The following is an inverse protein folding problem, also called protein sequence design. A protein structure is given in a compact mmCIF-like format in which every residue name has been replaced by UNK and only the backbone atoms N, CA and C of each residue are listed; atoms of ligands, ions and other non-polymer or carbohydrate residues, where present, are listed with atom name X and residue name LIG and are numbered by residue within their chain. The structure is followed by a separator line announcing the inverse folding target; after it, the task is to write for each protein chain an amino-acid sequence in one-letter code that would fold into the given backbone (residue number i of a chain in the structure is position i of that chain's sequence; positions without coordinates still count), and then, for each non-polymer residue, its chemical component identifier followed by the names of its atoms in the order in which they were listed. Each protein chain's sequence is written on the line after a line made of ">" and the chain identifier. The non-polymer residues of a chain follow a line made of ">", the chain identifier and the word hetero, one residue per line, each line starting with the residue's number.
data_IF_977136774145
#
_entry.id   IF_977136774145
#
_cell.length_a   1.000
_cell.length_b   1.000
_cell.length_c   1.000
_cell.angle_alpha   90.00
_cell.angle_beta   90.00
_cell.angle_gamma   90.00
#
_symmetry.space_group_name_H-M   'P 1'
#
loop_
_entity.id
_entity.type
_entity.pdbx_description
1 polymer ?
#
# COMPACT_ATOMS: atom_id res chain seq x y z
N UNK A 1 -2.70 -28.52 -87.11
CA UNK A 1 -2.15 -29.96 -87.38
C UNK A 1 -2.38 -30.75 -86.69
N UNK A 2 -3.11 -32.13 -86.32
CA UNK A 2 -4.44 -32.34 -85.68
C UNK A 2 -3.76 -33.57 -84.65
N UNK A 3 -4.97 -33.94 -83.61
CA UNK A 3 -5.37 -35.00 -83.12
C UNK A 3 -5.06 -35.43 -81.99
N UNK A 4 -5.04 -35.31 -80.49
CA UNK A 4 -6.55 -36.20 -80.30
C UNK A 4 -6.17 -37.34 -79.85
N UNK A 5 -6.71 -37.94 -78.27
CA UNK A 5 -7.33 -39.54 -77.60
C UNK A 5 -6.38 -40.34 -77.21
N UNK A 6 -5.85 -40.50 -75.87
CA UNK A 6 -7.04 -41.31 -74.87
C UNK A 6 -6.44 -42.08 -73.71
N UNK A 7 -7.65 -41.62 -72.62
CA UNK A 7 -7.44 -42.26 -71.35
C UNK A 7 -6.99 -43.95 -71.56
N UNK A 8 -6.95 -44.28 -70.65
CA UNK A 8 -6.84 -45.58 -70.12
C UNK A 8 -6.46 -46.04 -68.27
N UNK A 9 -7.47 -46.30 -67.62
CA UNK A 9 -7.18 -46.49 -66.35
C UNK A 9 -6.74 -47.96 -66.03
N UNK A 10 -6.19 -47.95 -64.55
CA UNK A 10 -6.21 -49.06 -63.66
C UNK A 10 -5.24 -48.57 -62.17
N UNK A 11 -5.10 -49.14 -61.36
CA UNK A 11 -6.05 -49.97 -60.35
C UNK A 11 -5.55 -49.84 -58.87
N UNK A 12 -6.51 -50.13 -57.96
CA UNK A 12 -6.84 -49.89 -56.71
C UNK A 12 -5.48 -50.65 -56.11
N UNK A 13 -4.87 -50.36 -55.03
CA UNK A 13 -3.92 -50.84 -53.85
C UNK A 13 -4.79 -50.43 -52.67
N UNK A 14 -5.47 -50.98 -51.78
CA UNK A 14 -5.73 -50.50 -50.29
C UNK A 14 -4.29 -50.96 -49.53
N UNK A 15 -4.04 -49.99 -48.57
CA UNK A 15 -3.04 -50.13 -47.85
C UNK A 15 -3.85 -49.76 -46.28
N UNK A 16 -3.77 -50.34 -45.02
CA UNK A 16 -4.70 -49.97 -43.96
C UNK A 16 -3.60 -48.42 -43.70
N UNK A 17 -4.43 -47.46 -42.97
CA UNK A 17 -4.34 -46.71 -41.73
C UNK A 17 -3.37 -47.00 -40.78
N UNK A 18 -2.05 -46.86 -39.90
CA UNK A 18 -1.88 -46.75 -38.82
C UNK A 18 -2.27 -45.89 -37.97
N UNK A 19 -3.02 -45.94 -36.79
CA UNK A 19 -3.29 -44.99 -35.66
C UNK A 19 -2.27 -44.70 -35.06
N UNK A 20 -2.33 -42.99 -35.62
CA UNK A 20 -1.37 -42.20 -34.41
C UNK A 20 -2.09 -41.89 -33.03
N UNK A 21 -1.43 -42.42 -31.56
CA UNK A 21 -1.74 -42.02 -30.54
C UNK A 21 -1.45 -40.74 -30.32
N UNK A 22 -2.02 -39.78 -30.15
CA UNK A 22 -1.20 -38.44 -29.69
C UNK A 22 -0.47 -38.43 -27.95
N UNK A 23 0.63 -37.94 -28.64
CA UNK A 23 1.78 -37.66 -27.14
C UNK A 23 1.25 -36.83 -26.47
N UNK A 24 0.88 -37.33 -24.84
CA UNK A 24 0.45 -36.12 -23.85
C UNK A 24 1.12 -35.35 -23.86
N UNK A 25 0.85 -34.02 -24.40
CA UNK A 25 1.27 -32.76 -23.94
C UNK A 25 1.75 -33.09 -22.55
N UNK A 26 2.91 -33.36 -21.68
CA UNK A 26 2.82 -33.05 -20.46
C UNK A 26 3.26 -31.22 -20.16
N UNK A 27 1.99 -30.78 -19.84
CA UNK A 27 2.21 -29.08 -19.59
C UNK A 27 3.39 -29.27 -18.42
N UNK A 28 4.33 -28.42 -18.76
CA UNK A 28 5.41 -27.77 -17.97
C UNK A 28 4.86 -26.67 -17.30
N UNK A 29 4.45 -27.34 -15.67
CA UNK A 29 4.03 -26.28 -14.79
C UNK A 29 5.15 -25.43 -14.80
N UNK A 30 5.01 -23.93 -15.50
CA UNK A 30 6.23 -23.25 -14.82
C UNK A 30 5.54 -22.71 -13.63
N UNK A 31 6.79 -23.02 -12.41
CA UNK A 31 6.83 -22.96 -11.50
C UNK A 31 6.84 -21.19 -11.38
N UNK A 32 6.01 -20.65 -11.02
CA UNK A 32 6.69 -18.91 -11.52
C UNK A 32 6.85 -18.94 -10.09
N UNK A 33 8.20 -18.27 -9.77
CA UNK A 33 9.14 -18.15 -8.58
C UNK A 33 8.80 -16.78 -8.10
N UNK A 34 7.81 -16.99 -7.16
CA UNK A 34 7.49 -15.92 -6.12
C UNK A 34 8.51 -15.04 -6.18
N UNK A 35 8.15 -13.68 -6.23
CA UNK A 35 8.90 -12.74 -5.59
C UNK A 35 9.35 -12.68 -4.19
N UNK A 36 10.67 -12.50 -3.63
CA UNK A 36 10.95 -12.73 -2.30
C UNK A 36 10.01 -11.03 -1.48
N UNK A 37 10.10 -11.62 -0.26
CA UNK A 37 9.45 -10.09 0.72
C UNK A 37 10.37 -10.52 1.40
N UNK A 38 10.85 -9.29 2.19
CA UNK A 38 11.91 -9.61 3.70
C UNK A 38 10.94 -8.20 4.72
N UNK A 39 10.02 -7.75 4.30
CA UNK A 39 9.78 -7.20 5.24
C UNK A 39 8.72 -6.09 4.87
N UNK A 40 7.40 -5.79 5.53
CA UNK A 40 6.42 -4.91 5.60
C UNK A 40 6.37 -3.47 6.30
N UNK A 41 5.79 -2.47 5.67
CA UNK A 41 6.17 -0.93 6.55
C UNK A 41 4.49 -0.86 6.45
N UNK A 42 3.93 -0.72 7.48
CA UNK A 42 2.93 0.17 7.58
C UNK A 42 2.67 1.82 7.91
N UNK A 43 1.12 2.16 7.50
CA UNK A 43 0.70 3.60 8.00
C UNK A 43 0.00 2.57 9.39
N UNK A 44 -0.42 4.18 10.06
CA UNK A 44 -0.92 4.23 11.36
C UNK A 44 -2.48 4.31 10.89
N UNK A 45 -2.90 5.54 10.83
CA UNK A 45 -4.49 5.88 11.04
C UNK A 45 -5.29 5.86 9.66
N UNK A 46 -6.15 5.03 9.57
CA UNK A 46 -6.71 4.33 8.68
C UNK A 46 -6.40 3.05 8.33
N UNK A 47 -5.09 2.51 8.78
CA UNK A 47 -4.63 1.02 8.32
C UNK A 47 -4.59 0.69 9.78
N UNK A 48 -3.84 0.51 10.51
CA UNK A 48 -4.06 -0.44 11.87
C UNK A 48 -4.86 0.24 13.36
N UNK A 49 -5.04 1.97 12.98
CA UNK A 49 -5.60 1.93 13.88
C UNK A 49 -6.98 2.79 13.39
N UNK A 50 -8.21 3.43 13.96
CA UNK A 50 -9.22 4.37 13.77
C UNK A 50 -8.71 5.46 13.13
N UNK A 51 -8.98 6.39 12.34
CA UNK A 51 -8.48 7.96 12.34
C UNK A 51 -9.36 8.56 12.95
N UNK A 52 -9.06 8.69 14.15
CA UNK A 52 -9.48 9.48 15.60
C UNK A 52 -9.29 11.13 15.04
N UNK A 53 -8.47 11.74 14.58
CA UNK A 53 -8.20 13.03 14.44
C UNK A 53 -9.20 13.44 13.50
N UNK A 54 -10.19 14.08 13.71
CA UNK A 54 -10.77 14.90 12.37
C UNK A 54 -10.03 16.20 11.82
N UNK A 55 -9.46 15.62 10.90
CA UNK A 55 -7.72 16.58 9.91
C UNK A 55 -9.24 17.36 9.69
N UNK A 56 -10.25 17.41 8.80
CA UNK A 56 -11.00 18.67 8.38
C UNK A 56 -11.27 19.86 9.21
N UNK A 57 -12.27 19.04 10.40
CA UNK A 57 -12.75 20.02 11.64
C UNK A 57 -10.90 21.17 12.20
N UNK A 58 -9.76 20.63 12.43
CA UNK A 58 -8.42 21.08 12.72
C UNK A 58 -8.16 22.43 11.50
N UNK A 59 -8.09 21.89 10.42
CA UNK A 59 -8.12 22.62 9.48
C UNK A 59 -8.96 24.05 9.33
N UNK A 60 -9.89 23.60 9.63
CA UNK A 60 -11.24 24.68 9.52
C UNK A 60 -10.79 25.71 11.17
N UNK A 61 -10.28 24.90 12.12
CA UNK A 61 -9.80 25.86 13.52
C UNK A 61 -8.78 26.48 13.10
N UNK A 62 -7.79 25.72 12.83
CA UNK A 62 -6.52 26.62 12.32
C UNK A 62 -6.72 27.98 11.03
N UNK A 63 -7.14 27.57 9.94
CA UNK A 63 -7.15 28.51 8.71
C UNK A 63 -8.27 29.24 8.69
N UNK A 64 -9.33 28.40 9.45
CA UNK A 64 -10.89 29.45 9.20
C UNK A 64 -11.59 28.61 8.14
N UNK A 65 -13.12 28.88 7.91
CA UNK A 65 -13.19 28.01 6.63
C UNK A 65 -13.14 28.56 5.17
N UNK A 66 -13.32 30.16 4.75
CA UNK A 66 -13.09 30.89 3.79
C UNK A 66 -11.42 29.63 3.18
N UNK A 67 -10.51 30.36 4.09
CA UNK A 67 -9.17 29.82 3.82
C UNK A 67 -8.49 27.97 3.67
N UNK A 68 -9.62 27.31 4.03
CA UNK A 68 -10.15 25.84 4.04
C UNK A 68 -10.13 25.70 2.93
N UNK A 69 -11.55 26.19 2.10
CA UNK A 69 -11.71 26.25 1.30
C UNK A 69 -10.77 26.08 0.37
N UNK A 70 -10.23 27.29 0.09
CA UNK A 70 -9.29 28.10 -0.91
C UNK A 70 -8.45 26.72 -0.89
N UNK A 71 -7.69 26.50 -0.09
CA UNK A 71 -6.12 25.86 0.09
C UNK A 71 -6.58 24.54 -0.45
N UNK A 72 -8.02 23.89 0.17
CA UNK A 72 -8.31 22.44 -0.25
C UNK A 72 -8.51 22.32 -2.00
N UNK A 73 -9.13 23.59 -2.54
CA UNK A 73 -9.28 23.09 -4.19
C UNK A 73 -8.20 23.28 -4.61
N UNK A 74 -6.88 24.50 -4.19
CA UNK A 74 -6.09 24.22 -4.88
C UNK A 74 -4.85 23.22 -4.70
N UNK A 75 -5.07 22.68 -3.70
CA UNK A 75 -4.54 21.00 -3.22
C UNK A 75 -5.70 19.81 -2.83
N UNK A 76 -6.23 19.13 -3.99
CA UNK A 76 -6.93 18.00 -3.82
C UNK A 76 -6.10 17.62 -3.14
N UNK A 77 -4.80 16.84 -3.50
CA UNK A 77 -3.68 16.45 -2.81
C UNK A 77 -3.88 16.14 -1.40
N UNK A 78 -4.29 17.14 -0.65
CA UNK A 78 -4.21 17.63 0.55
C UNK A 78 -3.85 18.68 1.44
N UNK A 79 -3.60 18.70 2.31
CA UNK A 79 -3.46 20.24 3.16
C UNK A 79 -2.02 19.76 4.06
N UNK A 80 -0.89 20.32 4.11
CA UNK A 80 0.23 19.98 4.72
C UNK A 80 -0.03 21.04 6.10
N UNK A 81 -1.09 21.19 6.89
CA UNK A 81 -1.30 22.61 7.57
C UNK A 81 0.10 22.89 8.71
N UNK A 82 1.26 22.02 8.86
CA UNK A 82 2.47 22.12 9.77
C UNK A 82 3.45 22.86 8.84
N UNK A 83 3.17 22.54 7.64
CA UNK A 83 4.02 23.50 6.27
C UNK A 83 3.66 24.69 6.15
N UNK A 84 2.12 24.70 6.03
CA UNK A 84 1.78 25.71 5.84
C UNK A 84 1.71 27.23 6.95
N UNK A 85 1.64 26.33 8.03
CA UNK A 85 1.89 27.37 8.89
C UNK A 85 3.24 27.98 9.72
N UNK A 86 4.17 27.76 8.75
CA UNK A 86 5.80 27.44 9.20
C UNK A 86 6.03 29.16 8.68
N UNK A 87 5.70 29.56 7.73
CA UNK A 87 5.51 31.34 7.00
C UNK A 87 4.70 32.41 7.44
N UNK A 88 3.89 31.68 9.01
CA UNK A 88 3.04 32.56 9.64
C UNK A 88 3.44 33.27 10.77
N UNK A 89 3.51 34.76 11.37
CA UNK A 89 3.83 35.54 12.73
C UNK A 89 4.12 34.29 13.21
N UNK A 90 4.72 34.88 14.14
CA UNK A 90 5.11 33.87 15.39
C UNK A 90 4.06 33.62 16.79
N UNK A 91 3.37 34.45 16.47
CA UNK A 91 1.74 34.80 17.10
C UNK A 91 1.09 34.23 16.46
N UNK A 92 0.61 34.02 15.13
CA UNK A 92 -0.62 32.94 14.89
C UNK A 92 0.06 31.50 14.95
N UNK A 93 1.17 31.54 14.36
CA UNK A 93 2.19 29.72 14.62
C UNK A 93 1.97 29.55 15.97
N UNK A 94 1.68 30.45 16.99
CA UNK A 94 1.32 29.87 18.38
C UNK A 94 0.21 29.26 18.57
N UNK A 95 -0.71 30.14 18.00
CA UNK A 95 -2.36 30.02 17.96
C UNK A 95 -2.61 28.59 17.26
N UNK A 96 -1.97 28.67 16.04
CA UNK A 96 -2.30 27.26 15.31
C UNK A 96 -1.68 26.10 15.73
N UNK A 97 -0.31 26.12 16.45
CA UNK A 97 0.01 24.62 17.37
C UNK A 97 -0.72 24.81 18.26
N UNK A 98 -1.43 25.51 19.20
CA UNK A 98 -1.91 25.09 20.85
C UNK A 98 -3.21 24.30 19.87
N UNK A 99 -3.73 24.93 18.67
CA UNK A 99 -4.77 24.35 18.30
C UNK A 99 -5.24 23.11 17.90
N UNK A 100 -3.42 22.94 17.29
CA UNK A 100 -3.74 21.70 16.74
C UNK A 100 -3.01 20.40 17.64
N UNK A 101 -2.13 20.51 18.56
CA UNK A 101 -2.02 19.96 20.33
C UNK A 101 -3.37 19.74 21.05
N UNK A 102 -4.17 20.25 20.70
CA UNK A 102 -5.60 19.50 21.28
C UNK A 102 -6.19 18.72 20.40
N UNK A 103 -6.71 18.97 19.18
CA UNK A 103 -6.70 18.37 18.56
C UNK A 103 -6.14 16.97 18.56
N UNK A 104 -4.65 16.69 18.89
CA UNK A 104 -4.03 15.34 18.89
C UNK A 104 -4.33 14.59 20.79
N UNK A 105 -3.99 15.68 21.16
CA UNK A 105 -4.59 15.05 22.84
C UNK A 105 -5.55 14.32 22.87
N UNK A 106 -6.72 14.83 22.17
CA UNK A 106 -8.18 14.59 22.18
C UNK A 106 -7.96 13.09 21.05
N UNK A 107 -7.36 13.06 20.35
CA UNK A 107 -6.66 11.92 19.61
C UNK A 107 -6.20 10.68 20.35
N UNK A 108 -5.02 11.11 20.82
CA UNK A 108 -4.45 10.34 21.63
C UNK A 108 -5.66 9.59 22.91
N UNK A 109 -6.25 10.35 23.41
CA UNK A 109 -7.44 9.64 24.45
C UNK A 109 -8.46 8.33 23.52
N UNK A 110 -8.82 8.82 22.17
CA UNK A 110 -9.82 8.22 21.67
C UNK A 110 -9.39 7.19 20.97
N UNK A 111 -7.74 6.82 20.64
CA UNK A 111 -6.90 5.81 20.20
C UNK A 111 -7.30 4.41 20.54
N UNK A 112 -7.81 3.69 18.99
CA UNK A 112 -8.39 2.43 18.90
C UNK A 112 -8.41 1.66 17.78
N UNK A 113 -7.82 0.62 17.66
CA UNK A 113 -7.03 -0.47 16.87
C UNK A 113 -8.84 -0.42 15.62
N UNK A 114 -8.55 -1.01 14.54
CA UNK A 114 -9.61 -0.60 13.41
C UNK A 114 -10.48 -2.13 13.75
N UNK A 115 -11.66 -2.04 14.49
CA UNK A 115 -12.21 -3.19 15.08
C UNK A 115 -12.56 -4.15 14.24
N UNK A 116 -12.30 -4.47 12.46
CA UNK A 116 -12.31 -5.44 11.46
C UNK A 116 -11.03 -5.66 11.29
N UNK A 117 -10.22 -5.50 11.91
CA UNK A 117 -8.78 -5.42 11.69
C UNK A 117 -7.93 -6.65 12.00
N UNK A 118 -7.58 -7.47 11.10
CA UNK A 118 -6.63 -8.66 11.50
C UNK A 118 -5.32 -8.37 12.12
N UNK A 119 -5.03 -7.18 12.69
CA UNK A 119 -3.39 -6.71 12.62
C UNK A 119 -2.43 -7.68 13.87
N UNK A 120 -3.32 -8.22 14.90
CA UNK A 120 -2.95 -8.81 15.50
C UNK A 120 -2.23 -9.85 14.85
N UNK A 121 -3.04 -10.76 14.27
CA UNK A 121 -3.15 -12.11 13.62
C UNK A 121 -2.10 -11.54 12.10
N UNK A 122 -2.22 -10.43 11.39
CA UNK A 122 -1.47 -10.66 10.80
C UNK A 122 0.34 -10.25 11.16
N UNK A 123 0.46 -9.50 12.67
CA UNK A 123 1.87 -9.64 13.16
C UNK A 123 2.22 -10.37 13.75
N UNK A 124 1.48 -11.49 14.09
CA UNK A 124 1.60 -12.89 14.41
C UNK A 124 2.08 -14.42 13.67
N UNK A 125 1.36 -13.60 12.23
CA UNK A 125 2.08 -14.32 10.88
C UNK A 125 3.42 -13.99 10.42
N UNK A 126 3.52 -12.41 10.56
CA UNK A 126 4.89 -12.20 10.04
C UNK A 126 6.10 -12.40 11.00
N UNK A 127 5.67 -12.50 12.28
CA UNK A 127 6.59 -12.96 13.06
C UNK A 127 7.08 -14.36 13.31
N UNK A 128 5.99 -15.12 12.63
CA UNK A 128 6.14 -16.40 12.38
C UNK A 128 7.38 -16.63 11.13
N UNK A 129 7.03 -15.72 10.50
CA UNK A 129 7.69 -16.09 9.02
C UNK A 129 9.07 -15.19 9.31
N UNK A 130 9.44 -14.40 10.12
CA UNK A 130 10.73 -13.44 10.44
C UNK A 130 10.24 -12.32 9.51
N UNK A 131 9.62 -12.39 8.74
CA UNK A 131 9.04 -10.93 8.15
C UNK A 131 9.64 -9.84 9.22
N UNK A 132 10.20 -8.60 8.93
CA UNK A 132 10.04 -7.64 9.76
C UNK A 132 9.16 -6.76 9.10
N UNK A 133 8.84 -6.11 10.46
CA UNK A 133 7.67 -5.13 10.38
C UNK A 133 7.96 -3.49 10.88
N UNK A 134 7.55 -2.85 10.12
CA UNK A 134 8.17 -0.78 10.96
C UNK A 134 7.14 -0.34 10.29
N UNK A 135 6.71 1.06 10.80
CA UNK A 135 5.75 1.61 11.04
C UNK A 135 6.12 3.19 9.87
N UNK A 136 5.42 3.52 9.13
CA UNK A 136 5.56 5.18 8.64
C UNK A 136 4.27 5.88 8.85
N UNK A 137 4.19 6.75 10.03
CA UNK A 137 2.75 8.13 10.34
C UNK A 137 3.27 8.94 9.79
N UNK A 138 2.07 10.10 9.83
CA UNK A 138 1.89 11.35 9.58
C UNK A 138 1.69 11.72 11.42
N UNK A 139 1.27 10.86 12.22
CA UNK A 139 1.03 11.30 13.36
C UNK A 139 2.11 11.61 14.41
N UNK A 140 2.19 12.15 15.79
CA UNK A 140 3.24 12.46 16.68
C UNK A 140 3.73 11.00 17.09
N UNK A 141 5.03 11.19 17.79
CA UNK A 141 5.94 10.17 18.40
C UNK A 141 4.90 9.53 19.33
N UNK A 142 4.48 10.84 20.39
CA UNK A 142 3.73 10.47 21.80
C UNK A 142 2.34 8.94 21.12
N UNK A 143 1.74 9.58 19.53
CA UNK A 143 0.96 8.48 19.25
C UNK A 143 1.21 6.82 18.89
N UNK A 144 2.29 7.02 18.38
CA UNK A 144 3.21 5.38 17.90
C UNK A 144 3.72 4.88 19.13
N UNK A 145 4.43 5.97 20.30
CA UNK A 145 3.95 5.00 21.38
C UNK A 145 3.26 4.52 22.24
N UNK A 146 2.07 5.27 22.26
CA UNK A 146 1.43 4.74 22.97
C UNK A 146 0.49 3.44 21.99
N UNK A 147 0.47 3.61 21.23
CA UNK A 147 -0.25 2.41 20.23
C UNK A 147 0.87 1.20 20.56
N UNK A 148 2.08 1.30 20.41
CA UNK A 148 3.19 0.41 21.09
C UNK A 148 2.59 -0.30 22.45
N UNK A 149 2.46 0.24 23.05
CA UNK A 149 2.10 -0.04 24.89
C UNK A 149 1.19 -0.47 24.86
N UNK A 150 -0.13 0.39 24.25
CA UNK A 150 -1.87 -0.22 24.28
C UNK A 150 -2.49 -1.59 24.02
N UNK A 151 -1.52 -1.85 22.98
CA UNK A 151 -1.95 -2.87 21.97
C UNK A 151 -0.54 -3.73 22.25
N UNK A 152 0.21 -3.96 22.71
CA UNK A 152 1.40 -4.98 22.80
C UNK A 152 2.10 -5.35 21.12
N UNK A 153 1.86 -4.57 20.54
CA UNK A 153 2.46 -4.50 18.64
C UNK A 153 3.47 -3.91 18.74
N UNK A 154 4.40 -3.98 18.47
CA UNK A 154 5.86 -2.94 18.25
C UNK A 154 6.14 -3.29 16.49
N UNK A 155 6.22 -2.07 16.23
CA UNK A 155 6.96 -1.79 14.71
C UNK A 155 8.21 -1.23 15.29
N UNK A 156 9.32 -2.02 14.39
CA UNK A 156 10.70 -1.41 14.30
C UNK A 156 11.48 -1.17 12.51
N UNK A 157 11.75 -0.05 12.29
CA UNK A 157 11.76 1.10 12.86
C UNK A 157 10.50 1.29 12.58
N UNK A 158 9.88 2.55 13.62
CA UNK A 158 8.80 3.26 13.73
C UNK A 158 8.76 4.84 13.80
N UNK A 159 8.57 4.87 12.47
CA UNK A 159 8.77 6.76 11.61
C UNK A 159 7.55 7.77 12.16
N UNK A 160 7.58 8.34 12.45
CA UNK A 160 6.37 9.31 13.15
C UNK A 160 6.66 10.32 12.45
N UNK A 161 5.89 11.37 12.31
CA UNK A 161 6.00 12.63 11.61
C UNK A 161 7.19 13.91 11.99
N UNK A 162 7.93 13.36 13.25
CA UNK A 162 9.08 13.74 13.08
C UNK A 162 10.36 13.58 12.32
N UNK A 163 10.02 12.25 11.77
CA UNK A 163 11.34 12.31 10.64
C UNK A 163 10.64 12.92 9.52
N UNK A 164 12.09 13.75 8.92
CA UNK A 164 11.27 14.88 7.28
C UNK A 164 12.74 14.28 6.46
N UNK A 165 12.07 14.46 5.13
CA UNK A 165 10.95 14.33 4.62
C UNK A 165 10.19 13.60 5.14
N UNK A 166 8.86 13.61 5.02
CA UNK A 166 7.55 12.64 5.64
C UNK A 166 6.68 12.22 3.97
N UNK A 167 6.11 11.18 4.45
CA UNK A 167 5.20 10.63 3.30
C UNK A 167 4.41 12.08 2.50
N UNK A 168 4.11 11.64 1.09
CA UNK A 168 4.35 10.75 0.10
C UNK A 168 5.94 10.70 -0.07
N UNK A 169 7.03 11.52 0.39
CA UNK A 169 7.76 11.46 0.18
C UNK A 169 8.96 9.79 0.33
N UNK A 170 10.02 9.46 -0.63
CA UNK A 170 10.00 7.98 -0.23
C UNK A 170 11.29 7.99 0.82
N UNK A 171 11.81 8.82 0.92
CA UNK A 171 12.93 8.94 2.81
C UNK A 171 12.90 8.31 3.19
N UNK A 172 11.86 8.20 4.19
CA UNK A 172 10.91 7.16 5.56
C UNK A 172 11.19 5.99 5.18
N UNK A 173 11.04 5.26 4.19
CA UNK A 173 10.84 3.85 3.46
C UNK A 173 12.05 3.25 3.14
N UNK A 174 12.85 4.40 2.36
CA UNK A 174 14.23 4.08 2.11
C UNK A 174 15.17 4.51 3.39
N UNK A 175 14.44 5.13 4.15
CA UNK A 175 15.26 5.00 5.67
C UNK A 175 15.44 3.45 6.65
N UNK A 176 14.15 2.62 6.24
CA UNK A 176 14.11 1.78 6.92
C UNK A 176 14.21 0.36 6.48
N UNK A 177 14.31 0.76 4.73
CA UNK A 177 14.97 -0.70 4.23
C UNK A 177 16.70 -0.53 4.27
N UNK A 178 16.80 0.90 4.63
CA UNK A 178 18.84 0.74 4.47
C UNK A 178 18.98 0.20 6.07
N UNK A 179 18.33 0.67 7.14
CA UNK A 179 18.21 -0.41 8.47
C UNK A 179 18.03 -1.62 8.55
N UNK A 180 17.01 -2.43 7.66
CA UNK A 180 16.74 -3.72 7.60
C UNK A 180 18.37 -4.39 6.48
N UNK A 181 18.67 -3.96 5.88
CA UNK A 181 19.77 -4.08 4.90
C UNK A 181 18.91 -5.02 3.92
N UNK A 182 17.90 -3.87 3.61
CA UNK A 182 17.25 -5.23 2.22
C UNK A 182 17.17 -4.05 1.28
N UNK A 183 16.54 -4.26 -0.01
CA UNK A 183 16.48 -3.39 -1.45
C UNK A 183 15.11 -2.96 -1.32
N UNK A 184 14.10 -2.18 -1.64
CA UNK A 184 13.02 -1.47 -1.55
C UNK A 184 11.89 -2.83 -2.22
N UNK A 185 12.53 -3.13 -3.18
CA UNK A 185 11.93 -3.97 -4.25
C UNK A 185 11.39 -5.54 -3.32
N UNK A 186 12.21 -5.47 -2.08
CA UNK A 186 11.57 -6.84 -1.13
C UNK A 186 11.32 -5.94 0.23
N UNK A 187 10.38 -5.03 -0.12
CA UNK A 187 9.48 -4.13 1.09
C UNK A 187 8.29 -4.03 0.58
N UNK A 188 6.75 -4.06 1.29
CA UNK A 188 5.77 -3.58 0.71
C UNK A 188 4.99 -2.50 1.60
N UNK A 189 4.93 -1.27 1.29
CA UNK A 189 3.96 -0.24 2.10
C UNK A 189 2.89 -0.53 2.25
N UNK A 190 1.99 -0.87 3.26
CA UNK A 190 0.87 -0.84 3.01
C UNK A 190 0.10 0.41 3.87
N UNK A 191 -1.06 1.10 3.15
CA UNK A 191 -2.03 1.86 4.30
C UNK A 191 -3.30 2.37 3.59
N UNK A 192 -4.08 3.61 4.07
CA UNK A 192 -4.81 3.51 3.21
C UNK A 192 -5.01 4.54 2.63
N UNK A 193 -3.68 5.48 2.06
CA UNK A 193 -3.66 6.52 1.60
C UNK A 193 -3.37 6.26 0.09
N UNK A 194 -3.89 6.53 -1.27
CA UNK A 194 -3.17 6.60 -2.14
C UNK A 194 -1.86 7.22 -2.12
N UNK A 195 -2.44 8.72 -2.02
CA UNK A 195 -1.73 9.98 -2.37
C UNK A 195 -0.25 9.67 -1.54
N UNK A 196 -0.40 9.47 -0.43
CA UNK A 196 0.57 9.13 1.06
C UNK A 196 1.47 7.92 0.80
N UNK A 197 0.79 7.08 1.10
CA UNK A 197 0.95 5.43 1.52
C UNK A 197 2.30 4.92 0.47
N UNK A 198 0.83 5.14 -0.86
CA UNK A 198 0.74 4.20 -2.02
C UNK A 198 2.21 4.82 -2.56
N UNK A 199 2.06 6.34 -2.88
CA UNK A 199 3.09 7.48 -3.65
C UNK A 199 4.57 6.75 -2.86
N UNK A 200 4.59 7.02 -1.58
CA UNK A 200 5.77 6.67 -0.71
C UNK A 200 6.38 5.67 -1.51
N UNK A 201 5.51 4.25 -1.09
CA UNK A 201 6.20 3.30 -1.45
C UNK A 201 6.65 3.08 -3.29
N UNK A 202 6.06 4.00 -4.04
CA UNK A 202 6.15 3.80 -5.55
C UNK A 202 7.36 4.35 -5.77
N UNK A 203 7.74 5.33 -4.58
CA UNK A 203 8.74 6.51 -4.86
C UNK A 203 9.87 5.83 -4.84
N UNK A 204 9.79 5.36 -3.77
CA UNK A 204 11.22 3.94 -3.20
C UNK A 204 11.36 2.84 -4.00
N UNK A 205 10.44 2.49 -4.63
CA UNK A 205 10.66 0.92 -5.57
C UNK A 205 10.10 0.10 -4.46
N UNK A 206 9.33 0.52 -3.96
CA UNK A 206 8.34 -0.85 -3.24
C UNK A 206 7.32 -1.19 -3.71
N UNK A 207 7.10 -3.00 -3.41
CA UNK A 207 5.19 -2.52 -3.16
C UNK A 207 4.67 -1.78 -2.56
N UNK A 208 3.46 -2.01 -3.43
CA UNK A 208 2.66 -1.24 -2.12
C UNK A 208 1.22 -2.02 -2.49
N UNK A 209 0.39 -2.19 -1.11
CA UNK A 209 -1.11 -2.66 -1.02
C UNK A 209 -1.99 -1.15 0.11
N UNK A 210 -3.00 -1.27 -1.15
CA UNK A 210 -3.76 0.09 -0.64
C UNK A 210 -4.42 -0.60 0.28
N UNK A 211 -4.64 -0.30 1.57
CA UNK A 211 -6.28 -0.54 2.41
C UNK A 211 -7.53 -0.01 1.84
N UNK A 212 -8.70 -0.56 1.15
CA UNK A 212 -9.31 0.36 0.82
C UNK A 212 -10.45 0.03 1.50
N UNK A 213 -11.37 0.11 3.07
CA UNK A 213 -12.17 -1.05 3.38
C UNK A 213 -13.43 -0.39 2.95
N UNK A 214 -13.88 0.47 2.17
CA UNK A 214 -14.88 1.40 1.94
C UNK A 214 -15.39 1.55 0.23
N UNK A 215 -14.18 1.08 -0.30
CA UNK A 215 -14.31 1.86 -1.89
C UNK A 215 -14.42 2.78 -2.10
N UNK A 216 -13.78 3.69 -1.38
CA UNK A 216 -13.32 4.84 -1.71
C UNK A 216 -12.41 4.85 -3.03
N UNK A 217 -11.59 4.22 -3.15
CA UNK A 217 -10.96 4.46 -4.73
C UNK A 217 -11.37 4.05 -5.68
N UNK A 218 -13.08 3.66 -5.58
CA UNK A 218 -13.90 2.04 -6.29
C UNK A 218 -14.49 3.54 -7.83
N UNK A 219 -14.52 4.99 -7.79
CA UNK A 219 -15.38 5.77 -8.35
C UNK A 219 -14.34 6.71 -9.27
N UNK A 220 -14.70 6.78 -10.84
CA UNK A 220 -14.09 7.06 -11.59
C UNK A 220 -13.14 8.88 -11.52
N UNK A 221 -13.64 9.40 -10.30
CA UNK A 221 -12.54 10.52 -10.05
C UNK A 221 -11.18 9.87 -9.72
N UNK A 222 -10.85 8.68 -8.99
CA UNK A 222 -9.45 8.12 -9.03
C UNK A 222 -9.28 7.56 -10.17
N UNK A 223 -9.83 7.15 -10.86
CA UNK A 223 -9.46 6.87 -12.27
C UNK A 223 -8.24 7.28 -12.94
N UNK A 224 -8.49 8.04 -12.60
CA UNK A 224 -7.73 9.44 -13.44
C UNK A 224 -6.44 9.96 -12.74
N UNK A 225 -5.93 9.60 -11.58
CA UNK A 225 -5.00 9.81 -11.00
C UNK A 225 -3.51 8.56 -11.40
N UNK A 226 -2.66 8.85 -11.53
CA UNK A 226 -1.81 8.08 -12.67
C UNK A 226 -0.78 7.34 -11.38
N UNK A 227 -1.52 6.93 -10.28
CA UNK A 227 -0.97 5.96 -9.27
C UNK A 227 -1.78 4.95 -8.72
N UNK A 228 -0.76 3.74 -9.45
CA UNK A 228 -1.61 2.87 -8.92
C UNK A 228 -1.00 1.40 -7.89
N UNK A 229 -1.85 1.03 -7.15
CA UNK A 229 -1.18 0.28 -6.09
C UNK A 229 -0.75 -0.83 -6.91
N UNK A 230 0.20 -1.76 -6.46
CA UNK A 230 0.42 -2.97 -7.07
C UNK A 230 -1.13 -4.38 -6.36
N UNK A 231 -1.34 -3.66 -4.84
CA UNK A 231 -2.21 -4.61 -4.59
C UNK A 231 -3.40 -3.73 -4.15
N UNK A 232 -4.30 -3.60 -4.15
CA UNK A 232 -5.75 -3.51 -3.28
C UNK A 232 -6.76 -4.37 -2.65
N UNK A 233 -6.75 -3.97 -1.42
CA UNK A 233 -7.53 -5.26 0.03
C UNK A 233 -8.40 -4.15 0.70
N UNK A 234 -9.87 -5.14 1.15
CA UNK A 234 -10.51 -4.44 1.72
C UNK A 234 -10.17 -4.60 3.35
N UNK A 235 -9.38 -5.51 3.45
CA UNK A 235 -9.17 -5.67 5.19
C UNK A 235 -7.58 -6.19 5.30
N UNK A 236 -7.03 -5.71 6.69
CA UNK A 236 -5.69 -6.74 6.56
C UNK A 236 -5.89 -7.97 6.89
N UNK A 237 -6.74 -8.73 6.99
CA UNK A 237 -6.86 -10.30 6.97
C UNK A 237 -6.55 -10.32 5.53
N UNK A 238 -6.70 -9.19 4.43
CA UNK A 238 -6.85 -9.91 2.81
C UNK A 238 -5.36 -9.54 2.32
N UNK A 239 -4.75 -9.03 3.47
CA UNK A 239 -2.87 -8.82 3.35
C UNK A 239 -2.02 -9.77 3.25
N UNK A 240 -2.35 -10.63 4.89
CA UNK A 240 -1.88 -12.28 4.97
C UNK A 240 -2.07 -13.01 3.64
N UNK A 241 -3.35 -13.57 3.30
CA UNK A 241 -3.55 -14.21 2.19
C UNK A 241 -2.64 -13.91 0.83
N UNK A 242 -2.70 -12.61 0.71
CA UNK A 242 -2.47 -11.61 -0.53
C UNK A 242 -0.73 -12.15 -0.51
N UNK A 243 -0.07 -12.02 0.88
CA UNK A 243 1.33 -12.45 0.80
C UNK A 243 1.94 -13.95 0.74
N UNK A 244 0.79 -14.59 1.66
CA UNK A 244 1.50 -15.82 1.71
C UNK A 244 0.90 -16.48 -0.75
N UNK A 245 -0.07 -15.78 -0.93
CA UNK A 245 -0.36 -15.81 -2.71
C UNK A 245 0.89 -15.85 -3.47
N UNK A 246 1.63 -14.53 -3.34
CA UNK A 246 2.54 -13.75 -4.06
C UNK A 246 3.87 -13.98 -4.06
N UNK A 247 4.24 -14.05 -3.13
CA UNK A 247 5.61 -13.52 -2.30
C UNK A 247 6.22 -15.04 -1.53
N UNK A 248 7.46 -15.10 -1.68
CA UNK A 248 8.25 -16.04 -1.36
C UNK A 248 8.80 -15.61 0.43
N UNK A 249 8.51 -15.56 1.08
CA UNK A 249 8.34 -15.27 2.78
C UNK A 249 9.73 -16.05 3.88
N UNK A 250 10.67 -16.37 2.67
CA UNK A 250 11.87 -17.02 3.43
C UNK A 250 12.81 -16.34 4.30
N UNK A 251 12.67 -16.40 5.71
CA UNK A 251 13.83 -15.04 6.06
C UNK A 251 15.15 -15.30 5.17
#
# INVERSE_FOLDING_TARGET
>A
MPSSLLLLKSVLFLHPKPHSFPLSHITAMSTQTKTRLRGVVFDMDGTLTVPVIDFSSMYKAVLGETEYRRIRQENPSGIDILHLIESWSPDEQRKANETILDFERRGLERLQIMPAAGAAELCGFLDSKKIRRGLITRNVKQAVDLYHQRFDIMFSPALSREFRPYKPDPAPLLHICSTWDVQPNEVMMVGDSLKDDVACGKRAGAFTCLLDEKGKYDSDDFAKVDLEPDFKVASLAEVHSLLETNFDLMP
#
